data_IF_013814897813
#
_entry.id   IF_013814897813
#
_cell.length_a   1.000
_cell.length_b   1.000
_cell.length_c   1.000
_cell.angle_alpha   90.00
_cell.angle_beta   90.00
_cell.angle_gamma   90.00
#
_symmetry.space_group_name_H-M   'P 1'
#
loop_
_entity.id
_entity.type
_entity.pdbx_description
1 polymer ?
#
# COMPACT_ATOMS: atom_id res chain seq x y z
N UNK A 1 -4.33 3.06 28.20
CA UNK A 1 -4.05 2.67 29.30
C UNK A 1 -5.19 1.22 28.69
N UNK A 2 -4.97 0.45 27.77
CA UNK A 2 -5.01 -0.86 27.85
C UNK A 2 -6.11 -1.09 29.42
N UNK A 3 -7.18 -1.35 29.61
CA UNK A 3 -7.63 -1.73 30.67
C UNK A 3 -7.63 -3.61 30.36
N UNK A 4 -6.87 -4.48 31.07
CA UNK A 4 -6.94 -5.54 31.44
C UNK A 4 -8.27 -6.05 32.39
N UNK A 5 -8.54 -7.19 32.06
CA UNK A 5 -9.50 -7.36 32.68
C UNK A 5 -8.91 -8.56 33.41
N UNK A 6 -8.57 -8.38 35.18
CA UNK A 6 -7.78 -9.13 36.07
C UNK A 6 -9.16 -10.11 36.55
N UNK A 7 -8.77 -11.78 35.80
CA UNK A 7 -9.23 -12.41 36.47
C UNK A 7 -9.15 -13.04 38.10
N UNK A 8 -9.89 -13.34 39.18
CA UNK A 8 -10.06 -13.43 40.13
C UNK A 8 -9.49 -14.08 40.79
N UNK A 9 -8.40 -14.44 41.87
CA UNK A 9 -7.40 -15.31 42.33
C UNK A 9 -8.60 -16.56 42.63
N UNK A 10 -8.53 -17.77 42.07
CA UNK A 10 -9.12 -19.13 42.78
C UNK A 10 -10.40 -19.36 41.39
N UNK A 11 -10.32 -18.14 40.19
CA UNK A 11 -10.90 -18.27 38.73
C UNK A 11 -10.33 -19.34 37.81
N UNK A 12 -10.76 -20.37 37.50
CA UNK A 12 -10.46 -21.07 36.02
C UNK A 12 -10.79 -20.62 35.34
N UNK A 13 -10.01 -20.23 34.02
CA UNK A 13 -10.74 -19.27 33.28
C UNK A 13 -11.11 -20.38 32.13
N UNK A 14 -12.15 -20.41 31.33
CA UNK A 14 -12.86 -21.73 30.70
C UNK A 14 -13.00 -21.48 29.04
N UNK A 15 -12.89 -22.08 28.23
CA UNK A 15 -13.57 -21.61 27.17
C UNK A 15 -14.56 -22.72 26.35
N UNK A 16 -15.80 -22.28 26.22
CA UNK A 16 -16.76 -22.71 25.38
C UNK A 16 -17.11 -22.55 24.09
N UNK A 17 -17.18 -23.72 23.06
CA UNK A 17 -17.72 -23.81 21.90
C UNK A 17 -18.78 -24.15 21.39
N UNK A 18 -19.64 -23.01 20.85
CA UNK A 18 -20.96 -23.85 20.48
C UNK A 18 -21.09 -23.71 19.13
N UNK A 19 -21.42 -24.85 17.99
CA UNK A 19 -21.60 -24.26 16.65
C UNK A 19 -22.25 -23.75 15.52
N UNK A 20 -23.68 -23.48 17.04
CA UNK A 20 -24.82 -22.46 16.52
C UNK A 20 -24.52 -21.49 17.05
N UNK A 21 -23.81 -20.75 17.90
CA UNK A 21 -23.71 -19.17 17.94
C UNK A 21 -22.72 -19.17 16.75
N UNK A 22 -23.10 -18.73 15.40
CA UNK A 22 -22.12 -17.94 14.81
C UNK A 22 -21.86 -16.73 14.62
N UNK A 23 -20.95 -16.14 15.01
CA UNK A 23 -21.25 -14.37 14.68
C UNK A 23 -21.33 -14.02 13.03
N UNK A 24 -20.39 -14.82 12.60
CA UNK A 24 -20.11 -14.01 10.59
C UNK A 24 -19.34 -15.00 9.93
N UNK A 25 -19.53 -14.64 8.80
CA UNK A 25 -18.82 -15.36 7.68
C UNK A 25 -17.16 -14.61 8.61
N UNK A 26 -15.80 -14.81 8.29
CA UNK A 26 -14.64 -14.21 8.41
C UNK A 26 -14.48 -13.52 6.91
N UNK A 27 -14.42 -12.29 6.87
CA UNK A 27 -13.80 -11.61 5.67
C UNK A 27 -12.57 -11.69 5.65
N UNK A 28 -11.87 -12.15 4.47
CA UNK A 28 -10.15 -12.51 4.64
C UNK A 28 -9.74 -10.68 4.31
N UNK A 29 -10.38 -9.68 4.44
CA UNK A 29 -9.19 -8.50 4.51
C UNK A 29 -9.18 -7.95 5.94
N UNK A 30 -9.67 -9.21 7.03
CA UNK A 30 -8.93 -8.43 8.37
C UNK A 30 -7.87 -9.53 8.65
N UNK A 31 -6.98 -10.26 7.27
CA UNK A 31 -5.43 -10.61 7.00
C UNK A 31 -4.57 -9.02 6.41
N UNK A 32 -5.42 -8.46 5.92
CA UNK A 32 -4.54 -7.27 5.15
C UNK A 32 -3.12 -6.72 5.94
N UNK A 33 -2.67 -6.24 5.04
CA UNK A 33 -1.22 -5.68 5.41
C UNK A 33 -1.30 -4.29 4.98
N UNK A 34 -0.32 -3.55 5.37
CA UNK A 34 -0.03 -2.27 5.45
C UNK A 34 1.29 -1.92 4.94
N UNK A 35 2.13 -1.03 3.81
CA UNK A 35 3.07 -0.95 3.41
C UNK A 35 2.96 0.93 3.38
N UNK A 36 4.27 1.57 4.08
CA UNK A 36 3.83 2.76 4.25
C UNK A 36 5.64 3.29 3.70
N UNK A 37 5.54 4.73 2.85
CA UNK A 37 6.76 5.15 2.61
C UNK A 37 7.50 5.75 3.74
N UNK A 38 8.12 4.82 5.04
CA UNK A 38 8.25 4.94 6.09
C UNK A 38 9.33 4.42 6.55
N UNK A 39 10.90 4.68 7.22
CA UNK A 39 11.70 3.84 6.69
C UNK A 39 12.18 3.60 6.13
N UNK A 40 11.95 2.26 6.41
CA UNK A 40 12.56 0.94 5.82
C UNK A 40 11.70 0.15 4.91
N UNK A 41 9.94 0.63 5.06
CA UNK A 41 9.31 -0.05 4.93
C UNK A 41 9.36 -0.66 3.53
N UNK A 42 9.34 0.59 2.58
CA UNK A 42 9.74 0.27 1.27
C UNK A 42 11.50 0.32 0.81
N UNK A 43 12.71 1.32 0.91
CA UNK A 43 13.64 1.06 0.46
C UNK A 43 14.43 0.28 1.58
N UNK A 44 14.99 -0.85 1.02
CA UNK A 44 15.84 -1.96 1.76
C UNK A 44 14.45 -2.68 2.68
N UNK A 45 13.41 -2.94 2.50
CA UNK A 45 12.72 -3.53 2.66
C UNK A 45 11.99 -4.56 1.79
N UNK A 46 10.75 -3.55 0.53
CA UNK A 46 10.23 -4.47 -0.13
C UNK A 46 10.95 -4.01 -1.66
N UNK A 47 11.78 -3.30 -1.37
CA UNK A 47 12.99 -2.64 -2.76
C UNK A 47 14.25 -2.35 -2.35
N UNK A 48 15.07 -2.77 -2.74
CA UNK A 48 16.41 -2.46 -2.44
C UNK A 48 17.48 -2.90 -4.09
N UNK A 49 17.24 -1.82 -4.54
CA UNK A 49 17.93 -2.19 -6.00
C UNK A 49 19.75 -2.28 -5.66
N UNK A 50 20.19 -3.38 -6.27
CA UNK A 50 21.45 -3.77 -5.91
C UNK A 50 21.99 -4.62 -5.08
N UNK A 51 20.79 -5.01 -4.12
CA UNK A 51 20.84 -6.30 -3.32
C UNK A 51 21.10 -7.34 -3.89
N UNK A 52 21.99 -8.53 -3.53
CA UNK A 52 22.06 -9.47 -4.04
C UNK A 52 20.66 -10.51 -4.27
N UNK A 53 19.82 -10.42 -3.43
CA UNK A 53 18.18 -10.96 -3.60
C UNK A 53 16.99 -10.52 -3.90
N UNK A 54 17.67 -9.14 -4.88
CA UNK A 54 16.64 -8.38 -5.58
C UNK A 54 16.32 -9.15 -7.14
N UNK A 55 15.42 -8.93 -7.29
CA UNK A 55 15.09 -9.21 -9.11
C UNK A 55 15.55 -7.99 -9.71
N UNK A 56 15.49 -7.89 -11.10
CA UNK A 56 16.19 -6.90 -12.14
C UNK A 56 15.40 -5.86 -11.74
N UNK A 57 13.97 -5.42 -11.43
CA UNK A 57 13.17 -4.41 -11.22
C UNK A 57 13.78 -4.10 -9.84
N UNK A 58 14.67 -4.42 -8.69
CA UNK A 58 14.70 -3.77 -7.71
C UNK A 58 13.69 -4.62 -6.41
N UNK A 59 13.20 -5.42 -6.43
CA UNK A 59 12.10 -6.10 -5.66
C UNK A 59 12.76 -7.31 -4.91
N UNK A 60 12.90 -6.86 -3.93
CA UNK A 60 13.59 -8.02 -2.47
C UNK A 60 12.97 -9.66 -3.16
N UNK A 61 13.37 -10.29 -3.49
CA UNK A 61 13.25 -12.09 -3.80
C UNK A 61 12.55 -12.81 -2.75
N UNK A 62 13.30 -12.63 -1.45
CA UNK A 62 13.19 -13.13 0.08
C UNK A 62 12.14 -12.60 0.68
N UNK A 63 11.78 -10.95 0.36
CA UNK A 63 10.74 -10.74 1.01
C UNK A 63 9.78 -11.05 0.36
N UNK A 64 9.54 -11.20 -0.99
CA UNK A 64 8.33 -11.54 -1.86
C UNK A 64 8.02 -13.04 -1.20
N UNK A 65 8.79 -14.06 -1.20
CA UNK A 65 8.65 -15.37 -0.86
C UNK A 65 7.87 -15.53 0.64
N UNK A 66 8.67 -14.79 1.39
CA UNK A 66 7.99 -14.77 2.76
C UNK A 66 6.69 -14.13 2.98
N UNK A 67 6.39 -12.85 1.79
CA UNK A 67 5.03 -12.48 1.87
C UNK A 67 4.17 -13.33 1.76
N UNK A 68 4.16 -14.15 0.63
CA UNK A 68 3.17 -14.93 -0.25
C UNK A 68 2.86 -16.42 0.54
N UNK A 69 3.70 -16.44 1.50
CA UNK A 69 3.33 -17.53 2.87
C UNK A 69 2.23 -16.77 3.74
N UNK A 70 1.85 -15.38 3.91
CA UNK A 70 1.06 -14.82 4.52
C UNK A 70 -0.11 -15.24 3.81
N UNK A 71 -0.18 -15.18 2.55
CA UNK A 71 -1.80 -15.14 1.92
C UNK A 71 -2.44 -14.12 1.96
N UNK A 72 -1.77 -12.41 2.07
CA UNK A 72 -2.25 -11.73 2.55
C UNK A 72 -2.92 -10.90 1.21
N UNK A 73 -4.72 -10.74 1.23
CA UNK A 73 -5.46 -10.63 0.21
C UNK A 73 -5.79 -9.10 -0.24
N UNK A 74 -5.58 -8.19 0.52
CA UNK A 74 -5.10 -6.96 0.08
C UNK A 74 -3.82 -6.16 0.93
N UNK A 75 -3.36 -5.21 0.46
CA UNK A 75 -2.53 -4.22 0.91
C UNK A 75 -2.60 -2.68 1.05
N UNK A 76 -2.40 -2.50 1.75
CA UNK A 76 -2.57 -0.36 1.69
C UNK A 76 -1.42 -0.24 1.68
N UNK A 77 -1.05 1.03 0.65
CA UNK A 77 0.00 1.74 0.02
C UNK A 77 -0.82 3.13 0.15
N UNK A 78 0.02 4.53 -0.40
CA UNK A 78 1.45 4.50 -0.12
C UNK A 78 1.55 4.96 1.46
N UNK A 79 0.11 4.77 2.35
CA UNK A 79 0.42 4.53 3.77
C UNK A 79 0.69 6.08 4.64
N UNK A 80 0.61 5.61 6.15
CA UNK A 80 -0.51 6.71 6.89
C UNK A 80 -0.52 8.20 6.72
N UNK A 81 0.57 8.60 7.73
CA UNK A 81 0.58 10.30 7.50
C UNK A 81 1.79 10.59 6.36
N UNK A 82 2.13 9.58 5.66
CA UNK A 82 3.37 10.01 4.33
C UNK A 82 2.03 10.67 3.23
N UNK A 83 1.02 9.96 3.05
CA UNK A 83 0.49 10.39 1.93
C UNK A 83 -0.39 11.71 1.72
N UNK A 84 -0.86 12.43 3.31
CA UNK A 84 -1.53 13.45 3.63
C UNK A 84 -0.45 14.49 2.72
N UNK A 85 0.72 14.14 2.08
CA UNK A 85 1.45 15.36 1.25
C UNK A 85 2.38 14.79 0.34
N UNK A 86 1.79 13.54 -0.15
CA UNK A 86 2.22 13.24 -1.40
C UNK A 86 1.36 13.20 -2.25
N UNK A 87 2.39 13.91 -3.61
CA UNK A 87 1.68 13.77 -5.14
C UNK A 87 1.73 12.70 -5.85
N UNK A 88 1.11 11.80 -6.34
CA UNK A 88 1.38 10.50 -6.53
C UNK A 88 2.10 10.54 -7.99
N UNK A 89 1.76 11.75 -9.00
CA UNK A 89 2.54 12.37 -10.49
C UNK A 89 4.13 12.10 -9.80
N UNK A 90 4.78 12.99 -8.56
CA UNK A 90 5.92 12.17 -8.26
C UNK A 90 7.05 11.16 -8.56
N UNK A 91 5.82 9.89 -8.46
CA UNK A 91 5.85 8.55 -8.09
C UNK A 91 5.37 7.63 -9.13
N UNK A 92 5.55 8.39 -10.73
CA UNK A 92 5.40 7.59 -12.00
C UNK A 92 6.01 7.88 -13.02
N UNK A 93 6.38 7.00 -13.69
CA UNK A 93 7.36 7.49 -15.21
C UNK A 93 8.63 7.54 -15.01
N UNK A 94 9.59 7.50 -15.96
CA UNK A 94 11.18 7.46 -16.03
C UNK A 94 11.84 8.10 -14.30
N UNK A 95 12.41 7.39 -14.03
CA UNK A 95 12.84 7.81 -12.41
C UNK A 95 13.68 8.57 -12.34
N UNK A 96 14.52 8.87 -13.63
CA UNK A 96 15.82 9.64 -13.31
C UNK A 96 14.92 11.38 -13.48
N UNK A 97 13.47 11.20 -13.87
CA UNK A 97 12.68 12.36 -13.77
C UNK A 97 11.61 12.79 -12.45
N UNK A 98 11.93 11.67 -11.55
CA UNK A 98 11.05 11.48 -10.91
C UNK A 98 12.08 12.84 -9.77
N UNK A 99 10.99 13.88 -9.08
CA UNK A 99 12.06 14.32 -8.09
C UNK A 99 12.10 13.67 -6.54
N UNK A 100 12.75 14.68 -6.10
CA UNK A 100 12.93 14.41 -4.77
C UNK A 100 12.09 14.89 -3.72
N UNK A 101 11.31 14.70 -2.81
CA UNK A 101 10.55 15.68 -1.57
C UNK A 101 10.95 15.75 -0.15
N UNK A 102 10.90 16.78 0.27
CA UNK A 102 10.51 16.42 1.60
C UNK A 102 10.13 15.14 2.18
N UNK A 103 10.36 14.65 3.00
CA UNK A 103 9.05 13.46 3.55
C UNK A 103 9.17 14.30 5.12
N UNK A 104 7.66 14.85 5.29
CA UNK A 104 7.36 15.72 6.83
C UNK A 104 6.37 15.25 7.80
N UNK A 105 6.48 13.82 7.42
CA UNK A 105 5.78 12.98 8.56
C UNK A 105 6.59 11.72 9.16
N UNK A 106 7.51 11.41 8.76
CA UNK A 106 8.98 10.35 9.26
C UNK A 106 10.26 11.92 9.30
N UNK A 107 10.02 12.90 8.67
CA UNK A 107 11.69 13.31 8.72
C UNK A 107 12.95 12.83 7.77
N UNK A 108 12.56 13.02 6.38
CA UNK A 108 13.82 12.82 5.54
C UNK A 108 13.45 13.37 4.21
N UNK A 109 13.91 12.67 3.37
CA UNK A 109 13.73 13.04 1.56
C UNK A 109 13.32 11.74 1.16
N UNK A 110 12.23 11.79 0.42
CA UNK A 110 11.34 10.72 -0.36
C UNK A 110 11.97 10.91 -1.93
N UNK A 111 13.07 10.04 -2.67
CA UNK A 111 13.36 9.73 -3.60
C UNK A 111 12.61 9.78 -4.75
N UNK A 112 10.96 8.71 -4.35
CA UNK A 112 9.91 8.55 -5.23
C UNK A 112 10.99 7.44 -6.49
N UNK A 113 11.62 6.95 -6.46
CA UNK A 113 11.80 5.77 -7.13
C UNK A 113 11.44 4.51 -7.06
N UNK A 114 10.81 4.36 -5.95
CA UNK A 114 9.17 3.81 -5.73
C UNK A 114 8.18 4.18 -5.41
N UNK A 115 7.02 3.92 -6.55
CA UNK A 115 5.72 4.49 -6.78
C UNK A 115 4.45 3.88 -7.15
N UNK A 116 3.45 4.68 -8.16
CA UNK A 116 2.50 3.69 -7.82
C UNK A 116 2.45 2.57 -9.18
N UNK A 117 3.51 2.56 -10.33
CA UNK A 117 3.90 1.65 -10.96
C UNK A 117 4.75 0.64 -10.11
N UNK A 118 5.46 0.71 -9.62
CA UNK A 118 6.28 -0.32 -9.62
C UNK A 118 5.72 -0.98 -7.84
N UNK A 119 4.62 -0.61 -6.86
CA UNK A 119 3.95 -1.04 -6.16
C UNK A 119 2.75 -1.86 -6.76
N UNK A 120 2.19 -1.64 -7.53
CA UNK A 120 0.95 -2.77 -8.40
C UNK A 120 1.60 -3.58 -9.21
N UNK A 121 3.04 -3.53 -9.79
CA UNK A 121 3.78 -4.55 -10.48
C UNK A 121 4.10 -5.66 -8.80
N UNK A 122 4.45 -5.23 -7.91
CA UNK A 122 4.77 -5.97 -6.39
C UNK A 122 3.71 -6.64 -6.18
N UNK A 123 2.08 -6.31 -5.89
CA UNK A 123 0.84 -6.23 -6.01
C UNK A 123 0.71 -7.65 -6.49
N UNK A 124 1.14 -7.66 -8.05
CA UNK A 124 0.94 -8.83 -8.88
C UNK A 124 2.11 -9.94 -8.70
N UNK A 125 3.26 -9.45 -8.45
CA UNK A 125 4.04 -10.39 -8.04
C UNK A 125 3.74 -11.93 -6.83
N UNK A 126 3.08 -10.72 -5.61
CA UNK A 126 2.98 -11.40 -4.40
C UNK A 126 1.53 -12.08 -4.30
N UNK A 127 0.52 -11.66 -5.36
CA UNK A 127 -0.75 -11.63 -5.65
C UNK A 127 -2.07 -11.33 -4.21
N UNK A 128 -1.14 -10.41 -4.38
CA UNK A 128 -2.30 -9.33 -3.55
C UNK A 128 -3.19 -8.35 -4.33
N UNK A 129 -4.17 -7.89 -3.47
CA UNK A 129 -4.73 -6.81 -4.05
C UNK A 129 -4.28 -5.37 -3.65
N UNK A 130 -4.13 -4.45 -4.47
CA UNK A 130 -3.96 -3.11 -3.68
C UNK A 130 -5.17 -1.98 -3.35
N UNK A 131 -4.54 -1.61 -2.48
CA UNK A 131 -5.36 -0.57 -1.59
C UNK A 131 -4.92 0.66 -1.16
N UNK A 132 -5.33 1.93 -1.90
CA UNK A 132 -4.56 2.86 -2.09
C UNK A 132 -5.74 4.18 -1.04
N UNK A 133 -5.06 4.05 -0.30
CA UNK A 133 -4.66 5.73 0.07
C UNK A 133 -4.62 6.82 -0.30
N UNK A 134 -5.76 8.05 -0.71
CA UNK A 134 -5.70 9.20 -1.49
C UNK A 134 -5.23 10.41 -0.68
N UNK A 135 -4.34 11.38 -1.17
CA UNK A 135 -3.83 12.74 -0.22
C UNK A 135 -5.29 13.51 -0.06
N UNK A 136 -5.52 13.59 0.89
CA UNK A 136 -6.46 14.61 1.56
C UNK A 136 -6.16 15.55 2.64
N UNK A 137 -4.60 15.62 2.31
CA UNK A 137 -3.99 16.81 3.15
C UNK A 137 -3.71 17.97 2.30
N UNK A 138 -2.84 18.08 1.41
CA UNK A 138 -2.27 18.67 0.65
C UNK A 138 -2.84 18.58 -1.00
N UNK A 139 -3.65 17.20 -1.05
CA UNK A 139 -4.21 16.81 -2.68
C UNK A 139 -5.47 17.28 -3.07
N UNK A 140 -5.76 16.82 -4.14
CA UNK A 140 -7.26 17.42 -4.44
C UNK A 140 -8.00 16.28 -5.28
N UNK A 141 -9.29 16.43 -5.08
CA UNK A 141 -9.79 15.45 -5.73
C UNK A 141 -9.59 15.36 -7.13
N UNK A 142 -9.29 16.33 -7.23
CA UNK A 142 -8.93 16.08 -9.36
C UNK A 142 -7.68 15.04 -9.39
N UNK A 143 -6.78 15.78 -8.19
CA UNK A 143 -5.56 14.61 -8.39
C UNK A 143 -6.16 13.48 -7.74
N UNK A 144 -6.67 12.89 -7.22
CA UNK A 144 -7.62 11.46 -6.90
C UNK A 144 -7.95 10.83 -7.72
N UNK A 145 -8.97 11.36 -8.71
CA UNK A 145 -9.45 11.26 -9.66
C UNK A 145 -8.99 10.76 -10.72
N UNK A 146 -7.52 11.72 -10.71
CA UNK A 146 -6.84 11.09 -11.81
C UNK A 146 -6.13 9.57 -11.93
N UNK A 147 -5.81 9.70 -10.49
CA UNK A 147 -4.96 8.25 -10.00
C UNK A 147 -5.84 7.19 -10.32
N UNK A 148 -6.87 7.38 -10.04
CA UNK A 148 -8.03 6.56 -10.42
C UNK A 148 -8.14 5.82 -11.80
N UNK A 149 -7.86 6.78 -12.97
CA UNK A 149 -7.94 7.28 -14.65
C UNK A 149 -6.70 6.18 -14.52
N UNK A 150 -5.51 6.75 -14.44
CA UNK A 150 -4.57 5.80 -14.91
C UNK A 150 -4.35 4.57 -14.55
N UNK A 151 -4.79 4.32 -13.47
CA UNK A 151 -4.71 3.23 -12.50
C UNK A 151 -5.97 2.34 -13.41
N UNK A 152 -7.12 2.49 -14.02
CA UNK A 152 -7.87 1.36 -13.85
C UNK A 152 -8.88 1.68 -15.43
N UNK A 153 -8.16 3.43 -16.34
CA UNK A 153 -8.53 3.12 -17.25
C UNK A 153 -8.16 2.66 -18.37
N UNK A 154 -9.51 1.86 -19.47
CA UNK A 154 -8.52 1.43 -20.99
C UNK A 154 -8.81 2.33 -21.43
N UNK A 155 -9.50 3.39 -21.68
CA UNK A 155 -9.91 4.36 -22.35
C UNK A 155 -8.71 5.33 -23.54
N UNK A 156 -8.84 6.32 -24.29
CA UNK A 156 -7.92 6.99 -25.01
C UNK A 156 -7.82 8.04 -24.08
N UNK A 157 -7.42 8.49 -22.82
CA UNK A 157 -7.67 9.59 -21.99
C UNK A 157 -6.47 10.24 -21.54
N UNK A 158 -6.03 10.84 -21.28
CA UNK A 158 -4.97 11.42 -20.43
C UNK A 158 -3.94 10.61 -19.84
N UNK A 159 -4.65 10.26 -18.95
CA UNK A 159 -4.12 9.84 -17.52
C UNK A 159 -3.77 8.52 -17.91
N UNK A 160 -4.40 7.75 -18.47
CA UNK A 160 -4.81 6.48 -19.10
C UNK A 160 -3.64 6.03 -20.60
N UNK A 161 -3.39 7.35 -20.66
CA UNK A 161 -2.15 7.52 -22.13
C UNK A 161 -1.35 7.71 -21.13
N UNK A 162 -0.53 8.33 -19.69
CA UNK A 162 0.27 8.78 -19.34
C UNK A 162 0.92 7.26 -18.79
N UNK A 163 0.17 6.44 -18.30
CA UNK A 163 0.22 5.25 -17.69
C UNK A 163 0.56 4.30 -19.13
N UNK A 164 0.04 4.21 -20.12
CA UNK A 164 0.69 3.50 -21.57
C UNK A 164 2.20 4.15 -21.88
N UNK A 165 2.09 5.53 -21.84
CA UNK A 165 3.93 5.92 -21.97
C UNK A 165 4.96 5.68 -21.24
N UNK A 166 4.11 5.24 -19.68
CA UNK A 166 5.12 5.31 -18.41
C UNK A 166 5.58 3.16 -18.61
N UNK A 167 5.27 2.48 -19.97
CA UNK A 167 5.33 1.40 -20.38
C UNK A 167 4.23 0.54 -19.80
N UNK A 168 2.85 0.79 -19.09
CA UNK A 168 2.30 -0.46 -19.08
C UNK A 168 0.72 0.34 -19.96
N UNK A 169 0.85 -0.61 -20.76
CA UNK A 169 -0.04 -0.43 -21.76
C UNK A 169 -1.58 -0.99 -21.13
N UNK A 170 -1.95 -2.03 -20.49
CA UNK A 170 -2.97 -2.77 -19.82
C UNK A 170 -3.59 -1.50 -18.56
N UNK A 171 -4.64 -1.32 -17.88
CA UNK A 171 -5.02 -1.00 -17.00
C UNK A 171 -4.23 -2.17 -15.47
N UNK A 172 -4.14 -1.44 -14.33
CA UNK A 172 -3.81 -2.16 -13.33
C UNK A 172 -5.40 -2.81 -12.35
N UNK A 173 -6.07 -2.47 -12.70
CA UNK A 173 -7.71 -2.48 -12.38
C UNK A 173 -7.48 -2.58 -10.97
N UNK A 174 -6.79 -1.58 -10.32
CA UNK A 174 -6.58 -1.44 -8.38
C UNK A 174 -7.65 -1.32 -8.01
N UNK A 175 -8.65 -2.35 -6.95
CA UNK A 175 -9.64 -2.88 -6.76
C UNK A 175 -10.27 -1.99 -4.93
N UNK A 176 -9.53 -1.22 -4.81
CA UNK A 176 -9.73 -0.26 -3.38
C UNK A 176 -8.99 0.97 -3.57
N UNK A 177 -9.90 1.74 -3.01
CA UNK A 177 -9.43 3.64 -2.45
C UNK A 177 -10.41 3.63 -1.52
N UNK A 178 -9.45 4.00 -0.68
CA UNK A 178 -10.62 5.02 0.49
C UNK A 178 -9.73 6.27 0.59
N UNK A 179 -10.39 7.51 1.11
CA UNK A 179 -9.28 8.74 1.92
C UNK A 179 -8.79 8.61 3.08
N UNK A 180 -7.74 9.00 2.72
CA UNK A 180 -6.88 8.99 4.22
C UNK A 180 -7.31 9.87 5.11
N UNK A 181 -6.93 9.31 6.61
CA UNK A 181 -7.49 9.88 7.71
C UNK A 181 -8.19 11.15 7.95
N UNK A 182 -8.91 11.07 8.17
CA UNK A 182 -9.32 12.72 8.83
C UNK A 182 -8.38 13.63 9.36
N UNK A 183 -7.80 14.80 9.13
CA UNK A 183 -7.21 15.37 10.01
C UNK A 183 -7.11 15.02 11.72
N UNK A 184 -6.20 14.71 12.53
CA UNK A 184 -6.50 15.09 14.17
C UNK A 184 -6.36 15.98 14.30
N UNK A 185 -7.39 17.24 13.87
CA UNK A 185 -6.64 18.49 15.14
C UNK A 185 -7.25 18.11 16.35
#
# INVERSE_FOLDING_TARGET
>A
MASFTKIASGETPTIRLDSRNKISKIDDNVYGGFTEHMGRCIYGGIYDPGNPLSDERGFRKDVIEAFKELKCPVVRYPGGNFVATYHWLDGVGPREQRPPRPELAWIGVESNEFGTDEFLQWCEVVGTEPYFALNFGTGTLDEALAWVEYCNSDKNTYYANLRRKNGRDKPYNASLLQPAIPPIL
#
